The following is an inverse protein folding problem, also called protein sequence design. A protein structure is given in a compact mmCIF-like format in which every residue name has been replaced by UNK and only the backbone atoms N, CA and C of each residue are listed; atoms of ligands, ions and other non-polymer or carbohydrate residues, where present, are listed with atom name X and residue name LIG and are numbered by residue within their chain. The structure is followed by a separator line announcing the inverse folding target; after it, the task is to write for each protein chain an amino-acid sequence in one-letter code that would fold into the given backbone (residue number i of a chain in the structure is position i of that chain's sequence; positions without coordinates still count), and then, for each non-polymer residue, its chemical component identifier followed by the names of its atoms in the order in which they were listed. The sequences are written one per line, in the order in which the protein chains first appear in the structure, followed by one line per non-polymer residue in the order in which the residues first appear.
data_IF_047090898573
#
_entry.id   IF_047090898573
#
_cell.length_a   1.000
_cell.length_b   1.000
_cell.length_c   1.000
_cell.angle_alpha   90.00
_cell.angle_beta   90.00
_cell.angle_gamma   90.00
#
_symmetry.space_group_name_H-M   'P 1'
#
loop_
_entity.id
_entity.type
_entity.pdbx_description
1 polymer ?
#
# COMPACT_ATOMS: atom_id res chain seq x y z
N UNK A 1 -21.60 79.18 -54.09
CA UNK A 1 -21.11 78.09 -54.03
C UNK A 1 -21.80 77.06 -52.60
N UNK A 2 -22.09 76.32 -53.78
CA UNK A 2 -21.59 74.52 -53.42
C UNK A 2 -21.66 74.09 -51.70
N UNK A 3 -22.72 73.36 -51.90
CA UNK A 3 -23.17 71.59 -51.32
C UNK A 3 -22.97 72.11 -49.51
N UNK A 4 -24.00 70.99 -49.36
CA UNK A 4 -23.93 70.89 -48.05
C UNK A 4 -25.12 69.36 -48.35
N UNK A 5 -24.30 68.03 -48.08
CA UNK A 5 -24.41 67.07 -48.00
C UNK A 5 -25.61 66.40 -47.95
N UNK A 6 -25.82 64.79 -48.64
CA UNK A 6 -27.36 64.18 -48.07
C UNK A 6 -27.38 63.16 -46.90
N UNK A 7 -28.32 63.38 -45.95
CA UNK A 7 -28.20 62.78 -44.83
C UNK A 7 -28.19 61.00 -45.11
N UNK A 8 -26.96 60.32 -44.90
CA UNK A 8 -27.63 58.91 -44.98
C UNK A 8 -27.84 58.32 -44.31
N UNK A 9 -29.40 57.79 -43.91
CA UNK A 9 -30.21 56.59 -43.44
C UNK A 9 -29.26 55.53 -42.98
N UNK A 10 -28.96 56.20 -41.84
CA UNK A 10 -28.04 54.80 -40.98
C UNK A 10 -29.48 53.73 -40.87
N UNK A 11 -28.69 52.50 -41.49
CA UNK A 11 -29.42 50.72 -41.13
C UNK A 11 -29.24 50.87 -39.76
N UNK A 12 -30.01 50.70 -38.79
CA UNK A 12 -29.68 49.97 -37.40
C UNK A 12 -30.06 48.55 -37.77
N UNK A 13 -29.46 47.65 -37.81
CA UNK A 13 -29.46 46.62 -37.89
C UNK A 13 -29.54 46.27 -36.44
N UNK A 14 -30.92 45.47 -36.75
CA UNK A 14 -31.56 44.93 -34.82
C UNK A 14 -30.60 43.76 -34.20
N UNK A 15 -29.48 43.80 -33.59
CA UNK A 15 -28.92 42.70 -32.40
C UNK A 15 -29.90 42.64 -31.79
N UNK A 16 -30.56 41.04 -31.90
CA UNK A 16 -31.44 39.98 -31.29
C UNK A 16 -30.31 39.67 -30.35
N UNK A 17 -30.18 40.17 -29.25
CA UNK A 17 -29.46 39.53 -27.94
C UNK A 17 -30.58 38.74 -26.81
N UNK A 18 -30.74 37.53 -27.45
CA UNK A 18 -31.54 36.27 -26.66
C UNK A 18 -31.25 36.42 -25.38
N UNK A 19 -31.07 37.21 -24.54
CA UNK A 19 -31.13 37.00 -22.54
C UNK A 19 -31.72 35.45 -22.73
N UNK A 20 -30.72 34.75 -22.23
CA UNK A 20 -31.78 33.37 -21.75
C UNK A 20 -31.15 33.31 -20.21
N UNK A 21 -32.57 33.93 -19.42
CA UNK A 21 -32.55 34.47 -17.86
C UNK A 21 -33.04 33.35 -17.23
N UNK A 22 -32.99 32.20 -18.06
CA UNK A 22 -33.74 31.14 -17.16
C UNK A 22 -33.22 29.74 -17.24
N UNK A 23 -31.71 29.39 -17.76
CA UNK A 23 -31.16 28.22 -18.40
C UNK A 23 -29.76 28.50 -16.96
N UNK A 24 -29.32 29.89 -16.44
CA UNK A 24 -28.22 29.83 -15.93
C UNK A 24 -28.07 29.43 -14.75
N UNK A 25 -29.59 29.37 -13.76
CA UNK A 25 -29.78 28.41 -12.59
C UNK A 25 -29.86 26.63 -12.83
N UNK A 26 -30.41 26.68 -13.69
CA UNK A 26 -30.42 24.86 -13.81
C UNK A 26 -28.85 24.23 -14.63
N UNK A 27 -28.20 25.24 -15.15
CA UNK A 27 -26.60 24.75 -15.85
C UNK A 27 -25.89 25.22 -14.10
N UNK A 28 -26.20 25.63 -13.62
CA UNK A 28 -24.82 25.92 -12.20
C UNK A 28 -25.59 24.85 -11.01
N UNK A 29 -26.85 24.52 -11.10
CA UNK A 29 -27.25 22.83 -10.20
C UNK A 29 -26.60 21.80 -11.11
N UNK A 30 -26.89 22.10 -12.32
CA UNK A 30 -26.04 20.42 -12.55
C UNK A 30 -24.68 20.93 -12.83
N UNK A 31 -24.28 21.62 -12.77
CA UNK A 31 -22.53 22.14 -12.43
C UNK A 31 -22.12 21.47 -11.29
N UNK A 32 -22.71 21.88 -10.64
CA UNK A 32 -22.57 21.61 -8.56
C UNK A 32 -23.27 20.15 -8.70
N UNK A 33 -24.07 19.54 -8.97
CA UNK A 33 -24.97 18.27 -8.87
C UNK A 33 -23.06 17.02 -9.44
N UNK A 34 -22.83 17.85 -10.80
CA UNK A 34 -21.59 16.63 -11.52
C UNK A 34 -20.09 16.85 -10.42
N UNK A 35 -20.43 18.38 -10.29
CA UNK A 35 -19.15 18.40 -9.31
C UNK A 35 -18.91 18.03 -8.04
N UNK A 36 -20.13 18.10 -7.58
CA UNK A 36 -20.37 16.73 -6.11
C UNK A 36 -20.01 15.77 -6.14
N UNK A 37 -20.69 15.10 -7.21
CA UNK A 37 -20.34 13.35 -7.64
C UNK A 37 -19.09 13.21 -7.66
N UNK A 38 -17.98 14.10 -8.37
CA UNK A 38 -16.82 14.17 -8.68
C UNK A 38 -15.85 14.22 -7.68
N UNK A 39 -16.11 15.21 -6.47
CA UNK A 39 -15.40 14.94 -4.97
C UNK A 39 -15.91 13.67 -4.15
N UNK A 40 -16.88 13.21 -4.12
CA UNK A 40 -17.59 11.64 -3.74
C UNK A 40 -16.69 10.82 -4.36
N UNK A 41 -16.45 10.83 -5.27
CA UNK A 41 -15.38 9.58 -6.25
C UNK A 41 -14.12 9.93 -5.69
N UNK A 42 -13.75 10.92 -5.51
CA UNK A 42 -12.37 11.08 -4.99
C UNK A 42 -11.93 10.96 -3.76
N UNK A 43 -12.61 11.14 -2.68
CA UNK A 43 -12.56 10.59 -1.50
C UNK A 43 -12.91 9.53 -1.23
N UNK A 44 -13.84 8.71 -2.10
CA UNK A 44 -13.88 7.22 -2.34
C UNK A 44 -12.45 6.32 -2.53
N UNK A 45 -11.75 6.79 -3.69
CA UNK A 45 -10.61 6.79 -3.90
C UNK A 45 -9.51 6.73 -3.36
N UNK A 46 -9.49 8.20 -2.46
CA UNK A 46 -8.33 8.49 -1.20
C UNK A 46 -8.61 7.52 -0.49
N UNK A 47 -9.64 6.98 0.47
CA UNK A 47 -9.91 6.10 1.07
C UNK A 47 -9.37 4.39 0.90
N UNK A 48 -9.78 4.46 -0.37
CA UNK A 48 -9.16 2.57 -0.97
C UNK A 48 -7.83 2.92 -1.17
N UNK A 49 -6.71 4.16 -1.37
CA UNK A 49 -5.28 4.38 -1.87
C UNK A 49 -5.24 4.10 -0.35
N UNK A 50 -5.88 4.97 0.69
CA UNK A 50 -4.83 4.81 2.12
C UNK A 50 -5.18 3.84 3.09
N UNK A 51 -5.98 2.83 2.46
CA UNK A 51 -6.06 1.57 3.29
C UNK A 51 -5.16 0.47 2.37
N UNK A 52 -5.19 0.56 1.28
CA UNK A 52 -3.84 -0.25 0.50
C UNK A 52 -2.26 0.23 0.50
N UNK A 53 -2.40 1.18 0.88
CA UNK A 53 -0.39 1.71 1.85
C UNK A 53 -0.44 1.42 2.73
N UNK A 54 -1.77 1.12 3.77
CA UNK A 54 -1.48 0.70 5.09
C UNK A 54 -1.10 -0.82 5.24
N UNK A 55 -1.83 -1.73 4.56
CA UNK A 55 -1.93 -3.18 3.80
C UNK A 55 -0.04 -3.37 3.66
N UNK A 56 0.42 -2.45 2.36
CA UNK A 56 1.67 -2.75 1.65
C UNK A 56 2.75 -2.73 2.70
N UNK A 57 2.66 -1.33 3.61
CA UNK A 57 3.09 -1.19 4.77
C UNK A 57 3.77 -2.14 5.92
N UNK A 58 2.46 -2.80 6.19
CA UNK A 58 2.91 -3.95 7.44
C UNK A 58 3.24 -5.15 6.57
N UNK A 59 2.82 -5.45 5.32
CA UNK A 59 3.53 -6.81 4.46
C UNK A 59 5.14 -6.50 4.59
N UNK A 60 5.62 -4.95 4.26
CA UNK A 60 7.01 -4.72 3.85
C UNK A 60 7.87 -4.69 5.85
N UNK A 61 6.96 -4.34 6.57
CA UNK A 61 7.08 -4.36 8.00
C UNK A 61 7.46 -5.62 8.27
N UNK A 62 6.60 -6.99 8.17
CA UNK A 62 7.08 -8.21 8.14
C UNK A 62 7.94 -8.53 7.31
N UNK A 63 8.16 -8.33 6.05
CA UNK A 63 9.15 -8.76 5.38
C UNK A 63 10.34 -8.33 6.46
N UNK A 64 10.78 -7.18 6.53
CA UNK A 64 11.84 -6.61 7.03
C UNK A 64 12.01 -7.60 8.36
N UNK A 65 10.96 -7.49 9.51
CA UNK A 65 11.34 -8.80 10.91
C UNK A 65 12.11 -9.75 10.47
N UNK A 66 11.37 -10.65 9.31
CA UNK A 66 11.37 -11.91 9.07
C UNK A 66 12.81 -11.85 8.60
N UNK A 67 13.07 -11.16 7.48
CA UNK A 67 14.76 -10.91 7.16
C UNK A 67 15.77 -10.50 8.35
N UNK A 68 15.24 -9.78 9.00
CA UNK A 68 16.05 -9.40 10.17
C UNK A 68 16.60 -10.28 10.94
N UNK A 69 15.31 -11.07 11.68
CA UNK A 69 15.45 -12.38 12.20
C UNK A 69 16.37 -13.43 11.66
N UNK A 70 15.99 -13.38 10.29
CA UNK A 70 16.92 -14.52 9.64
C UNK A 70 18.33 -14.18 9.51
N UNK A 71 18.28 -12.75 9.54
CA UNK A 71 20.11 -13.08 9.41
C UNK A 71 20.56 -12.63 10.91
N UNK A 72 19.96 -12.67 11.87
CA UNK A 72 20.20 -12.68 12.97
C UNK A 72 20.72 -14.25 13.40
N UNK A 73 19.94 -15.12 12.88
CA UNK A 73 20.26 -16.54 12.65
C UNK A 73 21.34 -16.61 12.12
N UNK A 74 21.47 -16.16 11.55
CA UNK A 74 22.59 -16.87 10.25
C UNK A 74 23.81 -16.19 10.83
N UNK A 75 24.00 -15.14 11.13
CA UNK A 75 24.90 -14.22 11.82
C UNK A 75 25.67 -14.94 12.60
N UNK A 76 24.86 -15.17 13.94
CA UNK A 76 25.19 -16.04 14.74
C UNK A 76 25.40 -17.20 15.28
N UNK A 77 24.84 -18.10 14.49
CA UNK A 77 25.11 -19.61 13.52
C UNK A 77 26.82 -19.56 13.45
N UNK A 78 27.27 -18.68 12.74
CA UNK A 78 28.77 -18.62 12.56
C UNK A 78 29.95 -18.68 13.87
N UNK A 79 29.05 -18.34 15.02
CA UNK A 79 29.70 -18.17 16.04
C UNK A 79 29.67 -19.42 16.99
N UNK A 80 28.12 -19.55 17.36
CA UNK A 80 27.61 -20.76 18.30
C UNK A 80 27.38 -22.01 18.10
N UNK A 81 27.75 -22.32 16.53
CA UNK A 81 27.27 -23.68 15.54
C UNK A 81 26.15 -24.65 16.31
N UNK A 82 24.98 -23.98 16.92
CA UNK A 82 23.89 -24.67 17.13
C UNK A 82 22.45 -23.77 17.11
N UNK A 83 22.36 -24.12 16.15
CA UNK A 83 21.43 -23.46 14.75
C UNK A 83 19.59 -23.66 16.05
N UNK A 84 19.51 -24.96 16.52
CA UNK A 84 18.31 -25.50 17.45
C UNK A 84 17.58 -24.58 18.47
N UNK A 85 18.65 -23.55 18.93
CA UNK A 85 18.56 -22.45 19.91
C UNK A 85 17.82 -21.46 19.13
N UNK A 86 17.51 -21.25 17.84
CA UNK A 86 17.21 -20.05 17.46
C UNK A 86 15.45 -20.67 17.49
N UNK A 87 15.17 -21.47 17.34
CA UNK A 87 13.59 -22.31 17.06
C UNK A 87 12.88 -21.57 18.06
N UNK A 88 11.74 -20.81 17.53
CA UNK A 88 10.53 -20.12 18.73
C UNK A 88 9.30 -20.21 17.83
N UNK A 89 8.53 -20.11 18.54
CA UNK A 89 7.09 -20.77 17.96
C UNK A 89 6.06 -19.54 18.81
N UNK A 90 5.13 -19.07 17.46
CA UNK A 90 4.27 -17.98 18.51
C UNK A 90 4.85 -16.59 19.09
N UNK A 91 6.32 -16.27 18.74
CA UNK A 91 6.92 -15.35 19.68
C UNK A 91 6.00 -14.04 19.53
N UNK A 92 5.55 -13.37 20.58
CA UNK A 92 4.62 -12.08 20.17
C UNK A 92 5.60 -11.28 20.17
N UNK A 93 4.97 -10.31 18.93
CA UNK A 93 5.41 -9.10 18.17
C UNK A 93 4.77 -8.56 17.67
N UNK A 94 3.43 -8.24 18.93
CA UNK A 94 2.25 -6.97 18.83
C UNK A 94 2.65 -5.88 18.84
N UNK A 95 3.62 -5.26 19.44
CA UNK A 95 4.47 -4.11 19.30
C UNK A 95 4.89 -3.41 18.58
N UNK A 96 5.22 -4.38 16.78
CA UNK A 96 5.99 -4.08 15.74
C UNK A 96 4.41 -4.04 14.95
N UNK A 97 3.70 -5.32 15.04
CA UNK A 97 2.87 -5.30 14.12
C UNK A 97 1.62 -5.94 15.00
N UNK A 98 0.26 -5.44 14.59
CA UNK A 98 -1.31 -5.79 15.09
C UNK A 98 -1.00 -7.11 15.02
N UNK A 99 -1.51 -7.61 16.20
CA UNK A 99 -1.75 -9.03 16.43
C UNK A 99 -0.63 -9.89 15.88
N UNK A 100 0.04 -9.51 16.15
CA UNK A 100 2.07 -10.02 14.96
C UNK A 100 2.63 -11.04 16.09
N UNK A 101 2.97 -12.19 15.42
CA UNK A 101 3.45 -13.28 15.99
C UNK A 101 4.82 -13.84 15.31
N UNK A 102 5.57 -14.42 15.47
CA UNK A 102 6.87 -14.92 14.94
C UNK A 102 6.52 -16.81 15.15
N UNK A 103 7.29 -16.88 13.84
CA UNK A 103 7.94 -18.37 14.50
C UNK A 103 8.97 -18.90 13.34
N UNK A 104 10.27 -19.34 13.74
CA UNK A 104 11.21 -19.84 13.70
C UNK A 104 11.09 -20.97 13.55
N UNK A 105 11.48 -22.05 12.30
CA UNK A 105 11.16 -23.35 12.09
C UNK A 105 12.58 -23.96 11.79
N UNK A 106 13.19 -24.78 12.35
CA UNK A 106 14.47 -24.96 11.69
C UNK A 106 14.37 -26.44 11.30
N UNK A 107 14.54 -27.35 9.85
CA UNK A 107 14.25 -28.28 9.50
C UNK A 107 16.40 -29.14 9.70
N UNK A 108 16.19 -30.24 10.32
CA UNK A 108 17.43 -30.79 10.26
C UNK A 108 18.10 -30.83 8.86
N UNK A 109 19.32 -31.54 9.42
CA UNK A 109 19.66 -32.01 8.25
C UNK A 109 18.99 -33.21 7.66
N UNK A 110 19.35 -33.22 6.12
CA UNK A 110 19.82 -32.80 5.15
C UNK A 110 19.74 -31.40 4.86
N UNK A 111 18.78 -30.63 4.88
CA UNK A 111 18.12 -29.66 4.04
C UNK A 111 18.25 -28.42 5.03
N UNK A 112 18.60 -28.61 6.11
CA UNK A 112 19.31 -26.93 7.22
C UNK A 112 18.76 -25.78 6.77
N UNK A 113 17.28 -26.15 6.47
CA UNK A 113 16.64 -24.44 5.90
C UNK A 113 15.76 -24.01 7.72
N UNK A 114 16.36 -22.68 7.57
CA UNK A 114 15.48 -22.32 8.49
C UNK A 114 14.52 -21.42 8.28
N UNK A 115 13.55 -21.65 8.18
CA UNK A 115 12.38 -20.70 8.00
C UNK A 115 11.53 -19.75 9.13
N UNK A 116 11.40 -18.55 8.63
CA UNK A 116 10.94 -17.63 9.22
C UNK A 116 9.97 -17.48 8.88
N UNK A 117 8.58 -17.25 9.73
CA UNK A 117 7.09 -16.89 9.42
C UNK A 117 6.64 -15.77 10.43
N UNK A 118 6.05 -15.32 9.78
CA UNK A 118 5.81 -13.78 10.42
C UNK A 118 4.15 -13.32 10.01
N UNK A 119 3.45 -13.99 10.94
CA UNK A 119 1.44 -13.39 10.67
C UNK A 119 1.16 -12.29 11.52
N UNK A 120 0.26 -11.67 10.95
CA UNK A 120 -0.28 -10.27 11.63
C UNK A 120 -1.64 -10.32 10.99
N UNK A 121 -2.72 -9.43 11.65
CA UNK A 121 -3.74 -9.15 11.72
C UNK A 121 -4.06 -7.82 11.86
N UNK A 122 -4.72 -7.08 11.00
CA UNK A 122 -5.34 -5.73 11.32
C UNK A 122 -6.84 -5.84 11.88
N UNK A 123 -6.89 -5.13 12.33
CA UNK A 123 -8.08 -4.41 13.58
C UNK A 123 -9.32 -4.77 12.57
N UNK A 124 -10.39 -5.98 12.83
CA UNK A 124 -11.26 -6.49 11.75
C UNK A 124 -11.00 -7.03 10.26
N UNK A 125 -9.50 -7.52 10.14
CA UNK A 125 -8.80 -8.23 8.90
C UNK A 125 -9.13 -9.62 9.22
N UNK A 126 -8.50 -9.83 7.84
CA UNK A 126 -8.51 -11.31 7.98
C UNK A 126 -6.80 -11.47 8.55
N UNK A 127 -6.48 -12.68 8.85
CA UNK A 127 -4.88 -12.94 9.07
C UNK A 127 -4.20 -12.93 7.59
N UNK A 128 -2.83 -12.45 7.69
CA UNK A 128 -1.86 -12.34 6.68
C UNK A 128 -0.48 -12.98 7.50
N UNK A 129 0.06 -13.62 6.43
CA UNK A 129 1.33 -14.37 6.96
C UNK A 129 2.10 -14.29 5.86
N UNK A 130 3.26 -14.16 6.18
CA UNK A 130 4.77 -13.88 5.36
C UNK A 130 6.02 -14.75 6.29
N UNK A 131 6.30 -15.41 4.82
CA UNK A 131 7.25 -16.72 5.14
C UNK A 131 8.69 -16.42 4.39
N UNK A 132 9.92 -16.31 4.99
CA UNK A 132 10.82 -16.46 4.36
C UNK A 132 11.80 -17.54 4.97
N UNK A 133 12.39 -17.98 4.06
CA UNK A 133 13.51 -19.14 3.99
C UNK A 133 14.88 -19.01 3.76
N UNK A 134 15.76 -19.36 4.38
CA UNK A 134 17.55 -19.29 4.11
C UNK A 134 17.91 -20.59 4.57
N UNK A 135 18.89 -21.06 3.82
CA UNK A 135 19.57 -22.16 3.68
C UNK A 135 20.82 -22.47 4.52
N UNK A 136 21.32 -22.97 5.05
CA UNK A 136 22.55 -22.92 5.74
C UNK A 136 23.36 -24.32 5.60
N UNK A 137 24.70 -24.35 4.74
CA UNK A 137 25.31 -25.00 4.84
C UNK A 137 25.72 -26.15 6.28
N UNK A 138 25.29 -27.19 6.17
CA UNK A 138 25.75 -28.60 6.72
C UNK A 138 27.55 -29.22 6.50
N UNK A 139 27.81 -29.48 7.83
CA UNK A 139 28.85 -29.73 8.01
C UNK A 139 28.26 -31.31 7.80
N UNK A 140 29.18 -32.68 7.45
CA UNK A 140 27.89 -33.92 7.13
C UNK A 140 28.28 -34.79 8.52
N UNK A 141 27.64 -34.45 9.22
CA UNK A 141 27.11 -35.02 10.69
C UNK A 141 25.62 -35.61 10.47
N UNK A 142 25.61 -36.72 11.06
CA UNK A 142 24.15 -37.13 10.69
C UNK A 142 22.79 -36.31 11.86
N UNK A 143 21.98 -35.75 11.22
CA UNK A 143 21.16 -34.92 12.56
C UNK A 143 21.66 -33.71 12.53
N UNK A 144 22.66 -33.11 12.20
CA UNK A 144 22.81 -31.52 13.47
C UNK A 144 23.02 -30.57 12.00
N UNK A 145 22.09 -29.75 12.33
CA UNK A 145 22.78 -28.47 11.30
C UNK A 145 23.92 -27.40 11.59
N UNK A 146 24.94 -27.68 11.02
CA UNK A 146 26.28 -26.86 11.94
C UNK A 146 26.76 -25.98 10.42
N UNK A 147 26.95 -24.69 10.72
CA UNK A 147 27.45 -23.53 10.54
C UNK A 147 29.45 -23.73 9.58
N UNK A 148 29.44 -23.95 8.38
CA UNK A 148 31.08 -24.36 8.54
C UNK A 148 31.76 -22.63 8.11
#
# INVERSE_FOLDING_TARGET
MKNKFPVRKAISTISHSKSQQGMALLEALIAVLIFSMGILALVGLQGAMVKNTSDSKYRAEATFIAQQKLGEVWANAKSHNTFGSYAVVDEDISVLLPGGKRTVAISPAPNCLVTVTVSWQMPGGDIHNHTTNARVNSMAEPGTCIYK
#
